data_IF_907553678876
#
_entry.id   IF_907553678876
#
_cell.length_a   1.000
_cell.length_b   1.000
_cell.length_c   1.000
_cell.angle_alpha   90.00
_cell.angle_beta   90.00
_cell.angle_gamma   90.00
#
_symmetry.space_group_name_H-M   'P 1'
#
loop_
_entity.id
_entity.type
_entity.pdbx_description
1 polymer ?
#
# COMPACT_ATOMS: atom_id res chain seq x y z
N UNK A 1 17.36 -24.42 18.08
CA UNK A 1 17.39 -24.46 17.13
C UNK A 1 15.65 -23.88 17.14
N UNK A 2 16.22 -22.33 17.14
CA UNK A 2 14.66 -21.79 16.85
C UNK A 2 14.68 -21.57 15.20
N UNK A 3 13.43 -21.88 14.37
CA UNK A 3 12.15 -21.23 14.52
C UNK A 3 11.80 -22.03 12.77
N UNK A 4 10.86 -23.37 13.94
CA UNK A 4 9.76 -23.92 12.49
C UNK A 4 8.45 -22.64 12.53
N UNK A 5 7.91 -22.05 13.78
CA UNK A 5 6.57 -20.98 13.90
C UNK A 5 6.95 -20.13 12.83
N UNK A 6 8.29 -19.24 12.64
CA UNK A 6 8.31 -18.05 12.05
C UNK A 6 8.16 -18.54 10.32
N UNK A 7 8.51 -19.70 9.74
CA UNK A 7 8.15 -19.73 8.57
C UNK A 7 6.76 -20.20 8.05
N UNK A 8 6.15 -20.80 9.40
CA UNK A 8 4.81 -21.33 8.94
C UNK A 8 3.79 -20.27 9.27
N UNK A 9 4.50 -19.11 9.95
CA UNK A 9 3.27 -17.86 10.49
C UNK A 9 3.99 -17.32 8.31
N UNK A 10 4.34 -17.16 7.69
CA UNK A 10 5.16 -16.66 6.89
C UNK A 10 4.83 -16.94 5.12
N UNK A 11 4.38 -18.42 5.60
CA UNK A 11 3.75 -19.55 4.39
C UNK A 11 2.27 -18.56 4.35
N UNK A 12 1.76 -18.72 5.27
CA UNK A 12 0.22 -18.36 5.73
C UNK A 12 0.21 -16.73 5.63
N UNK A 13 0.91 -15.90 5.46
CA UNK A 13 0.86 -14.77 5.12
C UNK A 13 1.15 -14.23 3.93
N UNK A 14 1.55 -15.44 3.29
CA UNK A 14 2.05 -15.12 1.93
C UNK A 14 0.84 -16.00 1.00
N UNK A 15 0.52 -16.54 1.35
CA UNK A 15 -1.19 -17.34 0.73
C UNK A 15 -2.05 -16.21 0.50
N UNK A 16 -2.47 -15.88 2.24
CA UNK A 16 -3.16 -14.62 2.61
C UNK A 16 -3.39 -13.24 1.24
N UNK A 17 -1.60 -12.84 1.36
CA UNK A 17 -1.68 -11.96 0.51
C UNK A 17 -1.68 -12.35 -1.26
N UNK A 18 -1.44 -12.94 -1.51
CA UNK A 18 -1.50 -14.04 -3.36
C UNK A 18 -3.07 -13.86 -3.27
N UNK A 19 -3.88 -14.51 -2.02
CA UNK A 19 -5.29 -14.59 -2.53
C UNK A 19 -6.23 -13.75 -2.70
N UNK A 20 -5.53 -12.28 -1.68
CA UNK A 20 -5.88 -10.73 -1.91
C UNK A 20 -6.08 -9.87 -3.17
N UNK A 21 -4.55 -10.32 -3.69
CA UNK A 21 -4.03 -9.59 -4.86
C UNK A 21 -4.79 -10.55 -6.05
N UNK A 22 -5.08 -11.57 -5.96
CA UNK A 22 -6.03 -12.35 -6.85
C UNK A 22 -7.32 -12.29 -6.96
N UNK A 23 -7.95 -12.21 -5.71
CA UNK A 23 -9.40 -12.63 -5.73
C UNK A 23 -9.93 -11.22 -4.48
N UNK A 24 -9.73 -10.14 -4.16
CA UNK A 24 -9.98 -9.77 -3.28
C UNK A 24 -10.17 -10.30 -2.03
N UNK A 25 -10.51 -9.49 -1.42
CA UNK A 25 -10.84 -9.58 0.00
C UNK A 25 -11.78 -10.65 0.58
N UNK A 26 -12.94 -11.20 -0.41
CA UNK A 26 -13.95 -11.90 -0.36
C UNK A 26 -13.40 -13.21 -0.79
N UNK A 27 -12.17 -13.14 -1.34
CA UNK A 27 -11.84 -14.83 -1.76
C UNK A 27 -10.86 -15.25 -0.63
N UNK A 28 -10.89 -14.78 0.50
CA UNK A 28 -10.34 -15.28 1.99
C UNK A 28 -11.26 -16.02 2.79
N UNK A 29 -10.94 -16.85 3.01
CA UNK A 29 -10.93 -17.97 4.52
C UNK A 29 -10.26 -18.58 4.94
N UNK A 30 -9.88 -18.80 6.42
CA UNK A 30 -9.01 -19.89 6.48
C UNK A 30 -8.70 -21.25 5.96
N UNK A 31 -9.78 -21.59 5.72
CA UNK A 31 -9.40 -22.98 4.05
C UNK A 31 -8.33 -22.87 3.32
N UNK A 32 -9.17 -21.77 2.49
CA UNK A 32 -8.19 -20.87 1.13
C UNK A 32 -7.18 -20.79 1.70
N UNK A 33 -6.66 -19.95 3.08
CA UNK A 33 -5.21 -19.51 3.10
C UNK A 33 -4.84 -20.90 3.46
N UNK A 34 -5.01 -21.79 3.89
CA UNK A 34 -3.86 -22.95 4.72
C UNK A 34 -3.73 -23.91 3.21
N UNK A 35 -5.12 -24.49 2.32
CA UNK A 35 -4.94 -24.96 1.30
C UNK A 35 -4.12 -23.95 0.16
N UNK A 36 -3.87 -23.32 -0.06
CA UNK A 36 -2.72 -22.15 -0.71
C UNK A 36 -1.58 -21.91 -0.02
N UNK A 37 -1.24 -22.14 0.88
CA UNK A 37 -0.08 -22.30 1.91
C UNK A 37 0.49 -23.88 1.85
N UNK A 38 -0.46 -24.80 1.46
CA UNK A 38 0.09 -26.09 1.37
C UNK A 38 0.21 -26.21 2.81
N UNK A 39 -0.68 -26.13 3.90
CA UNK A 39 -0.65 -26.25 5.27
C UNK A 39 -1.98 -26.65 5.88
N UNK A 40 -1.97 -27.18 7.04
CA UNK A 40 -3.14 -27.37 7.84
C UNK A 40 -3.97 -26.53 7.69
N UNK A 41 -5.53 -25.84 7.52
CA UNK A 41 -6.22 -24.62 7.64
C UNK A 41 -6.21 -24.82 8.96
N UNK A 42 -5.93 -25.31 9.85
CA UNK A 42 -6.39 -25.03 11.99
C UNK A 42 -5.09 -24.19 12.06
N UNK A 43 -4.28 -24.22 11.07
CA UNK A 43 -2.85 -23.38 11.85
C UNK A 43 -2.97 -21.81 11.84
N UNK A 44 -3.89 -21.77 10.82
CA UNK A 44 -4.29 -19.89 10.60
C UNK A 44 -4.89 -19.67 12.21
N UNK A 45 -5.80 -20.13 12.86
CA UNK A 45 -6.30 -19.73 14.08
C UNK A 45 -5.52 -20.68 14.99
N UNK A 46 -4.50 -21.26 15.07
CA UNK A 46 -3.65 -21.59 16.14
C UNK A 46 -2.33 -20.38 16.04
N UNK A 47 -2.07 -19.68 14.87
CA UNK A 47 -1.07 -18.47 14.99
C UNK A 47 -1.61 -17.33 15.16
N UNK A 48 -2.55 -17.19 14.50
CA UNK A 48 -3.12 -15.80 14.85
C UNK A 48 -3.85 -15.40 15.35
N UNK A 49 -5.03 -16.66 15.71
CA UNK A 49 -6.42 -16.46 16.22
C UNK A 49 -7.65 -16.86 15.92
N UNK A 50 -7.34 -15.40 14.14
CA UNK A 50 -8.83 -15.39 13.44
C UNK A 50 -8.05 -15.35 12.10
N UNK A 51 -8.89 -15.63 11.12
CA UNK A 51 -8.42 -14.70 9.87
C UNK A 51 -8.20 -13.55 9.73
N UNK A 52 -8.90 -12.45 10.49
CA UNK A 52 -9.45 -11.18 11.04
C UNK A 52 -7.36 -10.64 10.99
N UNK A 53 -7.02 -10.68 12.45
CA UNK A 53 -6.24 -11.24 12.93
C UNK A 53 -5.02 -11.65 11.84
N UNK A 54 -5.11 -12.25 11.63
CA UNK A 54 -3.54 -12.74 10.30
C UNK A 54 -4.24 -11.02 9.37
N UNK A 55 -4.97 -10.71 8.92
CA UNK A 55 -5.15 -9.68 8.16
C UNK A 55 -4.93 -8.41 8.70
N UNK A 56 -4.76 -8.18 9.67
CA UNK A 56 -4.29 -6.86 10.56
C UNK A 56 -2.91 -7.44 10.35
N UNK A 57 -2.24 -8.17 10.47
CA UNK A 57 -0.92 -8.52 10.61
C UNK A 57 -0.27 -8.35 8.97
N UNK A 58 -1.21 -8.72 7.67
CA UNK A 58 -0.63 -8.46 6.79
C UNK A 58 -0.68 -6.93 6.30
N UNK A 59 -2.12 -6.37 6.28
CA UNK A 59 -2.16 -4.68 6.57
C UNK A 59 -0.99 -4.24 7.20
N UNK A 60 -0.27 -4.63 8.36
CA UNK A 60 1.04 -4.06 9.00
C UNK A 60 2.02 -4.41 8.26
N UNK A 61 2.61 -4.94 7.45
CA UNK A 61 3.38 -5.90 7.24
C UNK A 61 3.32 -5.16 5.36
N UNK A 62 2.18 -4.89 4.96
CA UNK A 62 2.37 -4.06 3.82
C UNK A 62 1.81 -2.16 3.72
N UNK A 63 1.64 -1.58 5.25
CA UNK A 63 1.54 -0.45 5.37
C UNK A 63 2.53 0.15 5.90
N UNK A 64 2.81 -0.47 7.02
CA UNK A 64 4.11 -0.10 7.81
C UNK A 64 5.29 0.61 7.19
N UNK A 65 6.14 -0.29 6.42
CA UNK A 65 7.07 0.68 5.22
C UNK A 65 6.56 1.81 4.37
N UNK A 66 6.03 1.50 4.36
CA UNK A 66 4.98 2.91 2.88
C UNK A 66 4.93 4.09 4.34
N UNK A 67 4.44 4.16 5.50
CA UNK A 67 4.30 5.14 6.89
C UNK A 67 5.84 5.40 7.08
N UNK A 68 6.36 4.21 7.38
CA UNK A 68 7.93 4.68 7.73
C UNK A 68 8.20 5.62 6.95
N UNK A 69 8.54 5.29 5.55
CA UNK A 69 8.88 6.09 4.15
C UNK A 69 8.42 7.27 4.04
N UNK A 70 7.02 7.65 5.08
CA UNK A 70 6.92 9.50 4.72
C UNK A 70 6.76 9.87 6.07
N UNK A 71 7.65 8.88 7.04
CA UNK A 71 8.23 10.20 8.06
C UNK A 71 9.45 11.10 7.80
N UNK A 72 9.12 12.20 8.09
CA UNK A 72 10.27 13.40 7.69
C UNK A 72 10.07 13.94 6.39
N UNK A 73 9.24 13.28 5.98
CA UNK A 73 8.98 14.38 4.29
C UNK A 73 9.34 16.01 4.28
N UNK A 74 8.31 16.65 5.64
CA UNK A 74 8.48 17.97 6.12
C UNK A 74 10.05 18.66 5.71
N UNK A 75 10.98 17.42 6.12
CA UNK A 75 12.43 17.80 6.68
C UNK A 75 13.46 17.46 5.25
N UNK A 76 12.63 17.66 4.16
CA UNK A 76 13.09 17.02 2.63
C UNK A 76 13.68 18.57 2.34
N UNK A 77 14.45 18.97 1.35
CA UNK A 77 14.62 20.16 0.88
C UNK A 77 14.09 20.16 -0.72
N UNK A 78 13.42 20.63 -1.02
CA UNK A 78 12.69 21.46 -2.33
C UNK A 78 11.84 20.39 -2.59
N UNK A 79 10.54 21.17 -3.37
CA UNK A 79 9.41 20.39 -3.77
C UNK A 79 9.82 18.87 -4.52
N UNK A 80 11.15 18.65 -5.50
CA UNK A 80 11.21 17.60 -5.95
C UNK A 80 11.69 16.30 -5.41
N UNK A 81 12.17 16.64 -4.05
CA UNK A 81 12.53 15.77 -2.72
C UNK A 81 11.46 14.94 -2.29
N UNK A 82 10.57 15.82 -1.66
CA UNK A 82 9.63 15.88 -1.21
C UNK A 82 8.53 14.97 -2.27
N UNK A 83 8.19 15.22 -3.59
CA UNK A 83 7.15 14.37 -4.42
C UNK A 83 8.27 12.70 -4.51
N UNK A 84 9.27 13.00 -4.37
CA UNK A 84 10.23 11.65 -4.75
C UNK A 84 9.64 10.79 -3.31
N UNK A 85 10.31 11.69 -2.30
CA UNK A 85 9.86 10.73 -1.63
C UNK A 85 8.12 10.17 -0.66
N UNK A 86 7.68 10.82 -1.14
CA UNK A 86 5.71 10.59 -1.09
C UNK A 86 5.57 9.16 -2.30
N UNK A 87 6.09 9.52 -3.37
CA UNK A 87 5.81 8.85 -4.67
C UNK A 87 6.20 7.54 -4.61
N UNK A 88 7.91 7.15 -3.90
CA UNK A 88 8.49 5.63 -4.35
C UNK A 88 7.68 4.96 -3.28
N UNK A 89 7.13 5.24 -2.16
CA UNK A 89 6.41 4.18 -1.59
C UNK A 89 5.09 3.82 -1.89
N UNK A 90 4.69 4.52 -3.17
CA UNK A 90 3.49 3.78 -3.27
C UNK A 90 3.40 3.06 -4.44
N UNK A 91 4.75 2.60 -4.91
CA UNK A 91 5.30 1.65 -5.59
C UNK A 91 6.27 0.49 -5.22
N UNK A 92 6.00 0.24 -3.71
CA UNK A 92 6.68 -0.92 -2.99
C UNK A 92 6.05 -2.10 -3.53
N UNK A 93 6.91 -3.12 -3.62
CA UNK A 93 6.31 -4.10 -3.73
C UNK A 93 5.67 -4.44 -2.61
N UNK A 94 5.02 -5.88 -2.80
CA UNK A 94 4.27 -6.37 -1.51
C UNK A 94 4.75 -7.02 -0.58
N UNK A 95 4.41 -7.53 0.99
CA UNK A 95 5.44 -7.88 1.96
C UNK A 95 6.12 -9.47 1.74
N UNK A 96 4.86 -9.97 0.66
CA UNK A 96 4.82 -11.67 0.50
C UNK A 96 5.07 -12.37 -1.19
N UNK A 97 4.50 -11.30 -2.17
CA UNK A 97 4.31 -11.06 -3.40
C UNK A 97 5.60 -10.02 -4.13
N UNK A 98 6.27 -10.41 -4.59
CA UNK A 98 7.14 -10.36 -5.10
C UNK A 98 6.88 -9.26 -6.75
N UNK A 99 6.04 -10.07 -7.28
CA UNK A 99 5.23 -9.44 -8.36
C UNK A 99 3.81 -8.68 -8.31
N UNK A 100 3.70 -7.91 -6.85
CA UNK A 100 2.14 -7.16 -6.22
C UNK A 100 3.02 -6.30 -5.63
N UNK A 101 2.03 -5.21 -5.27
CA UNK A 101 2.37 -3.92 -5.05
C UNK A 101 1.76 -3.73 -3.71
N UNK A 102 2.78 -3.31 -2.52
CA UNK A 102 2.02 -3.02 -1.32
C UNK A 102 0.54 -2.20 -1.31
N UNK A 103 0.63 -1.24 -2.27
CA UNK A 103 -0.50 -0.51 -2.17
C UNK A 103 -1.73 -0.66 -3.14
N UNK A 104 -2.23 -2.18 -3.77
CA UNK A 104 -2.88 -2.89 -3.74
C UNK A 104 -3.80 -3.73 -2.57
N UNK A 105 -2.61 -3.95 -2.02
CA UNK A 105 -3.61 -4.97 -0.68
C UNK A 105 -3.68 -3.86 0.27
N UNK A 106 -3.44 -2.91 0.19
CA UNK A 106 -3.80 -1.70 0.85
C UNK A 106 -5.10 -0.81 0.58
N UNK A 107 -5.47 -0.62 -0.72
CA UNK A 107 -6.31 -0.17 -1.46
C UNK A 107 -8.00 -1.15 -1.30
N UNK A 108 -7.37 -3.34 -1.82
CA UNK A 108 -8.62 -3.86 -1.33
C UNK A 108 -9.16 -3.40 -0.04
N UNK A 109 -8.01 -3.91 0.75
CA UNK A 109 -8.61 -3.81 2.36
C UNK A 109 -9.03 -2.31 2.49
N UNK A 110 -8.69 -0.67 2.26
CA UNK A 110 -9.43 -0.05 2.32
C UNK A 110 -11.12 0.51 1.24
N UNK A 111 -11.05 -0.85 0.66
CA UNK A 111 -12.37 -0.63 0.01
C UNK A 111 -13.71 -1.25 0.11
N UNK A 112 -13.08 -3.17 0.42
CA UNK A 112 -13.69 -4.35 1.21
C UNK A 112 -13.68 -4.31 2.31
N UNK A 113 -12.38 -3.89 2.99
CA UNK A 113 -12.45 -4.35 4.44
C UNK A 113 -13.39 -4.44 5.32
N UNK A 114 -13.68 -4.77 6.77
CA UNK A 114 -14.60 -4.74 7.58
C UNK A 114 -13.79 -4.40 8.35
N UNK A 115 -14.57 -3.53 9.88
CA UNK A 115 -13.95 -3.34 11.30
C UNK A 115 -12.94 -2.75 11.47
N UNK A 116 -12.22 -2.86 12.44
CA UNK A 116 -11.20 -2.38 12.39
C UNK A 116 -9.60 -2.38 11.59
N UNK A 117 -10.05 -3.55 10.42
CA UNK A 117 -9.42 -3.59 9.57
C UNK A 117 -8.97 -2.40 8.55
N UNK A 118 -10.24 -2.32 8.20
CA UNK A 118 -10.79 -1.24 7.32
C UNK A 118 -10.23 0.35 7.76
N UNK A 119 -10.80 0.58 9.12
CA UNK A 119 -10.90 1.76 10.03
C UNK A 119 -9.34 1.84 9.82
N UNK A 120 -8.73 1.37 10.36
CA UNK A 120 -6.80 1.57 10.48
C UNK A 120 -6.35 1.98 9.14
N UNK A 121 -6.50 1.13 7.98
CA UNK A 121 -6.27 1.87 6.48
C UNK A 121 -6.57 3.41 6.36
N UNK A 122 -7.92 3.49 6.79
CA UNK A 122 -8.16 4.63 6.40
C UNK A 122 -8.19 6.03 7.38
N UNK A 123 -7.80 5.97 8.23
CA UNK A 123 -7.29 6.95 10.04
C UNK A 123 -5.78 6.92 8.84
N UNK A 124 -4.89 6.17 8.89
CA UNK A 124 -3.27 5.93 8.67
C UNK A 124 -3.55 7.48 7.26
N UNK A 125 -4.21 6.58 6.14
CA UNK A 125 -4.52 7.57 4.99
C UNK A 125 -4.87 8.88 4.63
N UNK A 126 -5.67 8.54 5.58
CA UNK A 126 -6.41 10.28 5.62
C UNK A 126 -5.41 11.56 6.61
N UNK A 127 -4.95 10.80 7.70
CA UNK A 127 -3.70 11.36 8.83
C UNK A 127 -2.66 12.27 7.62
N UNK A 128 -1.90 11.12 6.77
CA UNK A 128 -0.90 11.29 5.78
C UNK A 128 -1.27 11.95 4.89
N UNK A 129 -2.35 12.26 4.58
CA UNK A 129 -2.81 12.82 3.55
C UNK A 129 -3.22 14.78 3.41
N UNK A 130 -3.19 14.62 5.40
CA UNK A 130 -3.87 16.32 5.62
C UNK A 130 -2.39 17.01 5.92
N UNK A 131 -1.27 16.31 6.20
CA UNK A 131 0.16 16.48 6.43
C UNK A 131 0.66 16.46 5.34
N UNK A 132 0.43 15.74 4.12
CA UNK A 132 1.36 16.31 2.58
C UNK A 132 0.22 17.34 2.34
N UNK A 133 -0.55 17.37 2.19
CA UNK A 133 -1.28 18.75 1.53
C UNK A 133 -1.06 19.39 2.59
N UNK A 134 -1.14 20.08 3.91
CA UNK A 134 -0.33 20.99 4.20
C UNK A 134 1.31 21.28 4.38
N UNK A 135 1.95 20.39 4.06
CA UNK A 135 3.63 20.45 3.10
C UNK A 135 3.47 20.92 2.20
N UNK A 136 2.59 20.32 0.95
CA UNK A 136 2.39 20.65 -0.58
C UNK A 136 1.86 22.14 -0.70
N UNK A 137 1.15 22.72 0.05
CA UNK A 137 0.63 24.18 0.21
C UNK A 137 2.14 25.33 0.38
N UNK A 138 2.93 24.63 1.06
CA UNK A 138 4.33 25.61 1.19
C UNK A 138 4.68 25.82 -0.08
N UNK A 139 5.08 25.23 -0.92
CA UNK A 139 5.36 24.86 -2.13
C UNK A 139 4.80 25.23 -3.26
N UNK A 140 3.68 25.28 -3.38
CA UNK A 140 2.27 26.05 -4.35
C UNK A 140 1.23 26.71 -3.88
N UNK A 141 1.69 28.04 -3.26
CA UNK A 141 0.75 29.05 -2.60
C UNK A 141 -0.24 29.55 -3.35
N UNK A 142 0.07 29.32 -5.18
CA UNK A 142 -1.01 29.57 -5.85
C UNK A 142 -2.60 29.24 -5.57
N UNK A 143 -2.57 27.66 -5.08
CA UNK A 143 -3.58 26.52 -5.34
C UNK A 143 -3.91 26.44 -3.83
N UNK A 144 -5.61 26.92 -3.91
CA UNK A 144 -6.00 26.25 -3.10
C UNK A 144 -5.82 25.22 -2.15
N UNK A 145 -6.65 25.01 -1.35
CA UNK A 145 -6.76 23.60 -0.55
C UNK A 145 -8.06 22.77 -1.37
N UNK A 146 -8.92 23.09 -1.57
CA UNK A 146 -9.96 21.93 -2.84
C UNK A 146 -9.10 21.70 -3.67
N UNK A 147 -8.49 22.71 -4.62
CA UNK A 147 -7.82 22.32 -5.81
C UNK A 147 -6.54 21.22 -5.77
N UNK A 148 -6.02 21.89 -4.94
CA UNK A 148 -4.29 20.79 -3.73
C UNK A 148 -5.07 19.59 -3.85
N UNK A 149 -5.68 19.37 -3.02
CA UNK A 149 -6.57 17.85 -2.88
C UNK A 149 -6.76 17.19 -4.02
N UNK A 150 -7.20 17.93 -4.78
CA UNK A 150 -8.17 17.03 -6.53
C UNK A 150 -6.45 16.59 -6.98
N UNK A 151 -5.20 17.38 -6.88
CA UNK A 151 -4.21 17.35 -7.56
C UNK A 151 -3.64 16.13 -6.75
N UNK A 152 -3.36 16.08 -5.91
CA UNK A 152 -2.89 14.82 -4.78
C UNK A 152 -3.69 13.30 -5.00
N UNK A 153 -4.72 14.07 -4.97
CA UNK A 153 -5.60 12.40 -5.44
C UNK A 153 -5.61 11.97 -6.65
N UNK A 154 -5.46 12.88 -8.02
CA UNK A 154 -4.99 12.46 -8.80
C UNK A 154 -3.73 11.39 -9.34
N UNK A 155 -2.48 12.39 -8.95
CA UNK A 155 -1.19 11.73 -8.71
C UNK A 155 -1.20 10.56 -7.70
N UNK A 156 -1.95 10.16 -7.09
CA UNK A 156 -2.11 8.91 -6.03
C UNK A 156 -2.76 7.81 -6.70
N UNK A 157 -3.88 8.30 -7.42
CA UNK A 157 -4.54 7.32 -8.15
C UNK A 157 -4.05 6.86 -9.72
N UNK A 158 -2.90 7.74 -10.11
CA UNK A 158 -2.04 7.31 -10.66
C UNK A 158 -1.10 6.10 -10.68
N UNK A 159 -0.71 6.28 -9.83
CA UNK A 159 0.68 5.38 -9.05
C UNK A 159 -0.32 3.44 -8.54
N UNK A 160 -1.40 4.00 -8.63
CA UNK A 160 -2.58 2.46 -8.39
C UNK A 160 -2.54 1.87 -9.57
N UNK A 161 -2.84 2.55 -10.69
CA UNK A 161 -3.02 2.33 -11.98
C UNK A 161 -4.53 1.49 -12.28
N UNK A 162 -4.44 1.16 -13.56
CA UNK A 162 -6.13 0.34 -13.90
C UNK A 162 -5.58 -0.57 -13.82
N UNK A 163 -7.01 -1.51 -13.73
CA UNK A 163 -6.85 -2.94 -13.60
C UNK A 163 -6.74 -3.63 -14.89
N UNK A 164 -6.04 -4.90 -15.13
CA UNK A 164 -5.38 -5.77 -13.95
C UNK A 164 -4.36 -4.81 -12.64
N UNK A 165 -3.97 -5.22 -11.97
CA UNK A 165 -2.73 -4.14 -10.84
C UNK A 165 -1.79 -4.71 -10.92
N UNK A 166 -0.77 -4.77 -11.49
CA UNK A 166 0.75 -5.70 -11.33
C UNK A 166 1.86 -4.69 -11.36
N UNK A 167 3.17 -5.27 -11.06
CA UNK A 167 4.63 -4.75 -11.10
C UNK A 167 4.98 -4.53 -12.92
N UNK A 168 4.82 -3.40 -13.34
CA UNK A 168 5.37 -3.78 -14.44
C UNK A 168 4.44 -3.47 -15.87
N UNK A 169 3.31 -3.36 -15.53
CA UNK A 169 2.30 -3.79 -16.44
C UNK A 169 1.36 -2.71 -17.03
N UNK A 170 2.16 -1.77 -17.54
CA UNK A 170 2.12 -0.51 -18.24
C UNK A 170 3.27 -0.65 -19.55
N UNK A 171 3.56 -1.62 -19.68
CA UNK A 171 4.74 -1.62 -20.22
C UNK A 171 5.98 -0.95 -20.89
N UNK A 172 6.11 -0.19 -19.71
CA UNK A 172 7.63 0.33 -18.39
C UNK A 172 8.27 -0.32 -17.64
N UNK A 173 9.43 -0.47 -18.05
CA UNK A 173 10.21 -0.69 -16.45
C UNK A 173 9.76 0.49 -15.34
N UNK A 174 9.66 -0.30 -14.31
CA UNK A 174 9.90 0.26 -12.92
C UNK A 174 10.23 1.45 -12.91
N UNK A 175 11.75 1.53 -12.68
CA UNK A 175 12.30 2.98 -12.78
C UNK A 175 11.40 3.75 -13.67
N UNK A 176 11.38 3.31 -14.59
CA UNK A 176 10.46 4.65 -15.60
C UNK A 176 8.86 4.85 -15.40
N UNK A 177 8.49 4.15 -14.63
CA UNK A 177 7.34 4.47 -14.12
C UNK A 177 7.03 5.48 -12.92
N UNK A 178 8.06 5.48 -12.32
CA UNK A 178 8.50 5.95 -11.20
C UNK A 178 8.75 7.52 -11.87
N UNK A 179 9.92 8.02 -12.81
CA UNK A 179 10.20 8.68 -13.13
C UNK A 179 9.15 9.81 -14.09
N UNK A 180 7.98 8.76 -14.85
CA UNK A 180 6.88 8.95 -15.40
C UNK A 180 5.88 9.74 -14.07
N UNK A 181 5.78 9.29 -12.93
CA UNK A 181 4.67 10.23 -12.15
C UNK A 181 5.17 11.02 -11.55
N UNK A 182 6.50 10.77 -10.76
CA UNK A 182 7.20 12.39 -10.37
C UNK A 182 7.22 13.45 -11.81
N UNK A 183 7.55 13.44 -12.88
CA UNK A 183 7.44 14.27 -14.25
C UNK A 183 6.22 14.41 -13.81
N UNK A 184 4.80 13.92 -13.84
CA UNK A 184 3.83 14.36 -13.43
C UNK A 184 3.23 14.84 -13.22
N UNK A 185 3.82 14.49 -11.40
CA UNK A 185 3.20 15.56 -10.68
C UNK A 185 4.13 16.70 -10.52
N UNK A 186 5.21 16.79 -10.91
CA UNK A 186 5.37 18.34 -10.90
C UNK A 186 4.98 18.94 -11.89
N UNK A 187 4.43 18.86 -13.39
CA UNK A 187 4.12 19.41 -14.04
C UNK A 187 1.73 19.25 -13.51
N UNK A 188 1.77 18.31 -12.59
CA UNK A 188 0.22 19.05 -12.23
C UNK A 188 0.38 19.58 -10.74
N UNK A 189 1.31 20.36 -10.63
CA UNK A 189 1.16 21.35 -9.87
C UNK A 189 2.09 22.14 -9.76
N UNK A 190 2.32 22.67 -10.93
CA UNK A 190 2.75 24.08 -11.47
C UNK A 190 1.29 24.68 -11.90
N UNK A 191 1.45 26.40 -11.52
CA UNK A 191 0.38 27.23 -11.76
C UNK A 191 0.05 26.99 -13.41
#
# INVERSE_FOLDING_TARGET
MSAPTSETRSKLLAAAERILVQRGITGLSVRKVGETAGLNPTLVTYHFGSLGALLEQLRDRNLGPILAAWEGLDQLDGLDAVLRGWIAPLLMPAAFTEGGRALVVIDEIAAHGEGDLRAGVVAAMLDFSRSLRALMLTYCPALDEPEMRARLRFISAAALGPPPRGRGMLGVGVEDEFEYLVRFAHAALRE
#
